data_IF_817985556432
#
_entry.id   IF_817985556432
#
_cell.length_a   1.000
_cell.length_b   1.000
_cell.length_c   1.000
_cell.angle_alpha   90.00
_cell.angle_beta   90.00
_cell.angle_gamma   90.00
#
_symmetry.space_group_name_H-M   'P 1'
#
loop_
_entity.id
_entity.type
_entity.pdbx_description
1 polymer ?
#
# COMPACT_ATOMS: atom_id res chain seq x y z
N UNK A 1 2.32 -4.80 -24.26
CA UNK A 1 0.99 -4.18 -24.00
C UNK A 1 0.01 -5.23 -23.51
N UNK A 2 0.01 -5.49 -22.19
CA UNK A 2 -0.89 -6.48 -21.65
C UNK A 2 -1.11 -6.13 -20.21
N UNK A 3 -2.16 -6.69 -19.60
CA UNK A 3 -2.44 -6.42 -18.23
C UNK A 3 -1.45 -7.20 -17.40
N UNK A 4 -1.14 -6.66 -16.24
CA UNK A 4 -0.20 -7.29 -15.31
C UNK A 4 -0.68 -8.62 -14.80
N UNK A 5 -1.83 -8.60 -14.11
CA UNK A 5 -2.36 -9.83 -13.59
C UNK A 5 -3.82 -9.57 -13.27
N UNK A 6 -4.26 -10.04 -12.09
CA UNK A 6 -5.64 -9.85 -11.70
C UNK A 6 -5.74 -10.18 -10.24
N UNK A 7 -4.89 -11.13 -9.76
CA UNK A 7 -4.92 -11.49 -8.36
C UNK A 7 -3.80 -10.75 -7.70
N UNK A 8 -2.72 -10.57 -8.46
CA UNK A 8 -1.58 -9.88 -7.95
C UNK A 8 -2.02 -8.45 -7.63
N UNK A 9 -2.91 -7.88 -8.45
CA UNK A 9 -3.37 -6.52 -8.23
C UNK A 9 -4.24 -6.50 -7.00
N UNK A 10 -4.86 -7.64 -6.68
CA UNK A 10 -5.72 -7.69 -5.50
C UNK A 10 -4.84 -7.44 -4.31
N UNK A 11 -3.53 -7.74 -4.45
CA UNK A 11 -2.60 -7.51 -3.36
C UNK A 11 -2.36 -6.04 -3.30
N UNK A 12 -2.19 -5.42 -4.47
CA UNK A 12 -1.95 -4.01 -4.53
C UNK A 12 -3.09 -3.34 -3.84
N UNK A 13 -4.31 -3.79 -4.16
CA UNK A 13 -5.49 -3.20 -3.56
C UNK A 13 -5.55 -3.60 -2.10
N UNK A 14 -5.19 -4.85 -1.79
CA UNK A 14 -5.25 -5.31 -0.41
C UNK A 14 -4.35 -4.43 0.44
N UNK A 15 -3.09 -4.26 0.03
CA UNK A 15 -2.18 -3.44 0.83
C UNK A 15 -2.61 -2.02 0.69
N UNK A 16 -3.26 -1.69 -0.43
CA UNK A 16 -3.69 -0.33 -0.65
C UNK A 16 -4.68 0.01 0.43
N UNK A 17 -5.66 -0.86 0.66
CA UNK A 17 -6.66 -0.59 1.68
C UNK A 17 -5.95 -0.51 3.00
N UNK A 18 -4.95 -1.37 3.22
CA UNK A 18 -4.22 -1.36 4.47
C UNK A 18 -3.48 -0.04 4.54
N UNK A 19 -3.08 0.48 3.37
CA UNK A 19 -2.36 1.72 3.33
C UNK A 19 -3.33 2.83 3.61
N UNK A 20 -4.46 2.83 2.91
CA UNK A 20 -5.44 3.85 3.12
C UNK A 20 -5.84 3.81 4.55
N UNK A 21 -5.93 2.59 5.09
CA UNK A 21 -6.30 2.44 6.50
C UNK A 21 -5.22 3.11 7.32
N UNK A 22 -3.97 3.03 6.83
CA UNK A 22 -2.86 3.63 7.55
C UNK A 22 -3.04 5.13 7.49
N UNK A 23 -3.50 5.65 6.34
CA UNK A 23 -3.71 7.08 6.21
C UNK A 23 -4.88 7.46 7.08
N UNK A 24 -5.78 6.50 7.35
CA UNK A 24 -6.93 6.79 8.17
C UNK A 24 -6.48 6.73 9.59
N UNK A 25 -5.35 6.05 9.82
CA UNK A 25 -4.83 5.93 11.16
C UNK A 25 -4.36 7.29 11.59
N UNK A 26 -4.16 7.45 12.91
CA UNK A 26 -3.70 8.73 13.42
C UNK A 26 -2.21 8.76 13.26
N UNK A 27 -1.66 7.75 12.56
CA UNK A 27 -0.24 7.71 12.35
C UNK A 27 0.08 8.68 11.26
N UNK A 28 -0.97 9.10 10.53
CA UNK A 28 -0.78 10.03 9.46
C UNK A 28 -0.88 11.41 10.04
N UNK A 29 0.10 11.77 10.89
CA UNK A 29 0.08 13.08 11.51
C UNK A 29 1.12 13.91 10.83
N UNK A 30 2.19 13.25 10.34
CA UNK A 30 3.24 13.95 9.67
C UNK A 30 3.26 13.45 8.26
N UNK A 31 3.93 14.20 7.38
CA UNK A 31 4.01 13.81 5.99
C UNK A 31 4.90 12.59 5.91
N UNK A 32 6.00 12.60 6.68
CA UNK A 32 6.92 11.48 6.66
C UNK A 32 6.24 10.31 7.29
N UNK A 33 5.49 10.56 8.37
CA UNK A 33 4.80 9.48 9.04
C UNK A 33 3.80 8.88 8.08
N UNK A 34 3.11 9.76 7.29
CA UNK A 34 2.13 9.27 6.34
C UNK A 34 2.90 8.63 5.20
N UNK A 35 4.12 9.14 4.93
CA UNK A 35 4.92 8.57 3.85
C UNK A 35 5.28 7.17 4.24
N UNK A 36 5.53 6.96 5.54
CA UNK A 36 5.90 5.63 6.02
C UNK A 36 4.77 4.71 5.68
N UNK A 37 3.54 5.20 5.78
CA UNK A 37 2.38 4.36 5.48
C UNK A 37 2.48 3.97 4.04
N UNK A 38 2.90 4.90 3.20
CA UNK A 38 3.01 4.64 1.79
C UNK A 38 4.18 3.72 1.59
N UNK A 39 5.24 3.95 2.35
CA UNK A 39 6.40 3.13 2.24
C UNK A 39 6.03 1.74 2.69
N UNK A 40 5.18 1.65 3.72
CA UNK A 40 4.78 0.36 4.22
C UNK A 40 4.00 -0.29 3.12
N UNK A 41 3.22 0.52 2.39
CA UNK A 41 2.45 0.01 1.30
C UNK A 41 3.41 -0.48 0.26
N UNK A 42 4.48 0.29 0.03
CA UNK A 42 5.45 -0.08 -0.97
C UNK A 42 6.06 -1.42 -0.56
N UNK A 43 6.43 -1.56 0.72
CA UNK A 43 7.03 -2.80 1.18
C UNK A 43 5.95 -3.88 1.20
N UNK A 44 4.71 -3.47 1.52
CA UNK A 44 3.61 -4.42 1.59
C UNK A 44 3.37 -4.92 0.22
N UNK A 45 3.49 -4.02 -0.75
CA UNK A 45 3.26 -4.37 -2.10
C UNK A 45 4.44 -5.15 -2.59
N UNK A 46 5.61 -4.73 -2.20
CA UNK A 46 6.81 -5.38 -2.65
C UNK A 46 6.82 -6.81 -2.15
N UNK A 47 6.23 -7.05 -0.99
CA UNK A 47 6.23 -8.40 -0.45
C UNK A 47 4.98 -9.11 -0.92
N UNK A 48 3.83 -8.44 -0.79
CA UNK A 48 2.58 -9.06 -1.17
C UNK A 48 2.50 -9.21 -2.68
N UNK A 49 2.96 -8.18 -3.42
CA UNK A 49 2.87 -8.24 -4.88
C UNK A 49 4.05 -7.50 -5.47
N UNK A 50 5.22 -8.08 -5.31
CA UNK A 50 6.45 -7.51 -5.84
C UNK A 50 6.34 -7.07 -7.28
#
# INVERSE_FOLDING_TARGET
>A
SSTPDGTWVKCRHDCFTKYKSCQMSDSCHDEQSCHQCHVKHTDCVNTGCP
#
